data_IF_176628826157
#
_entry.id   IF_176628826157
#
_cell.length_a   1.000
_cell.length_b   1.000
_cell.length_c   1.000
_cell.angle_alpha   90.00
_cell.angle_beta   90.00
_cell.angle_gamma   90.00
#
_symmetry.space_group_name_H-M   'P 1'
#
loop_
_entity.id
_entity.type
_entity.pdbx_description
1 polymer ?
#
# COMPACT_ATOMS: atom_id res chain seq x y z
N UNK A 1 21.38 17.50 -18.43
CA UNK A 1 21.23 16.75 -17.12
C UNK A 1 19.95 17.24 -16.68
N UNK A 2 18.65 15.95 -16.81
CA UNK A 2 18.12 16.07 -15.92
C UNK A 2 18.12 16.02 -14.62
N UNK A 3 18.07 17.31 -14.29
CA UNK A 3 17.94 17.20 -12.66
C UNK A 3 16.81 16.87 -12.20
N UNK A 4 16.75 15.83 -10.95
CA UNK A 4 15.62 15.49 -10.13
C UNK A 4 15.66 15.17 -8.62
N UNK A 5 16.56 15.99 -8.12
CA UNK A 5 16.92 16.48 -6.88
C UNK A 5 15.21 17.09 -6.47
N UNK A 6 14.49 17.31 -6.77
CA UNK A 6 13.35 18.17 -6.32
C UNK A 6 12.38 16.78 -6.30
N UNK A 7 12.72 15.46 -6.44
CA UNK A 7 11.79 14.69 -6.38
C UNK A 7 12.08 13.32 -5.86
N UNK A 8 13.82 13.01 -5.89
CA UNK A 8 14.48 11.68 -5.83
C UNK A 8 14.81 11.40 -4.31
N UNK A 9 15.23 10.03 -4.06
CA UNK A 9 15.35 9.87 -2.91
C UNK A 9 16.71 10.09 -1.85
N UNK A 10 17.66 10.31 -0.89
CA UNK A 10 18.71 10.72 -0.31
C UNK A 10 19.44 9.71 -1.17
N UNK A 11 20.77 10.10 -1.59
CA UNK A 11 22.02 9.08 -1.83
C UNK A 11 23.49 9.03 -0.85
N UNK A 12 24.07 8.05 -0.74
CA UNK A 12 24.48 7.63 0.24
C UNK A 12 25.54 8.93 0.97
N UNK A 13 25.81 9.97 -0.13
CA UNK A 13 27.22 10.83 0.23
C UNK A 13 25.95 11.80 1.06
N UNK A 14 24.60 11.72 1.04
CA UNK A 14 23.87 12.43 1.78
C UNK A 14 23.39 12.02 3.38
N UNK A 15 23.39 10.90 3.10
CA UNK A 15 22.65 10.03 4.93
C UNK A 15 22.97 10.68 6.05
N UNK A 16 24.61 11.17 6.10
CA UNK A 16 25.47 11.51 7.09
C UNK A 16 24.84 12.96 7.57
N UNK A 17 24.55 13.60 6.85
CA UNK A 17 24.38 15.25 6.82
C UNK A 17 22.60 15.27 7.44
N UNK A 18 21.74 14.00 6.67
CA UNK A 18 20.51 13.99 7.38
C UNK A 18 20.12 13.38 8.66
N UNK A 19 20.99 12.44 8.65
CA UNK A 19 20.85 11.50 10.08
C UNK A 19 21.33 12.91 11.29
N UNK A 20 21.89 13.18 10.89
CA UNK A 20 23.05 14.46 11.98
C UNK A 20 21.89 15.64 12.26
N UNK A 21 21.31 16.20 11.20
CA UNK A 21 20.24 17.25 11.37
C UNK A 21 19.11 17.08 12.18
N UNK A 22 18.34 15.11 11.48
CA UNK A 22 17.48 14.45 12.41
C UNK A 22 17.22 14.46 13.32
N UNK A 23 19.39 14.31 14.64
CA UNK A 23 19.12 13.84 15.79
C UNK A 23 19.18 15.35 16.31
N UNK A 24 19.37 16.42 15.82
CA UNK A 24 19.42 17.56 16.29
C UNK A 24 18.26 18.39 16.33
N UNK A 25 17.31 17.91 15.29
CA UNK A 25 15.79 18.65 15.45
C UNK A 25 15.28 18.11 16.88
N UNK A 26 14.39 18.98 17.53
CA UNK A 26 13.45 18.63 18.35
C UNK A 26 12.54 17.41 18.00
N UNK A 27 12.10 17.77 17.01
CA UNK A 27 10.44 16.82 16.50
C UNK A 27 10.87 15.57 16.73
N UNK A 28 12.32 14.93 16.13
CA UNK A 28 12.24 13.16 16.30
C UNK A 28 11.80 13.04 17.90
N UNK A 29 13.30 13.46 18.81
CA UNK A 29 13.31 13.12 19.93
C UNK A 29 12.22 13.23 20.93
N UNK A 30 11.09 14.40 20.43
CA UNK A 30 10.21 14.70 20.74
C UNK A 30 9.03 13.95 20.59
N UNK A 31 8.53 13.39 19.06
CA UNK A 31 7.59 12.20 18.69
C UNK A 31 8.35 10.72 19.19
N UNK A 32 9.21 9.96 19.60
CA UNK A 32 10.05 9.49 19.65
C UNK A 32 9.48 9.13 21.46
N UNK A 33 9.41 9.98 22.32
CA UNK A 33 9.55 10.27 23.82
C UNK A 33 7.82 10.03 24.14
N UNK A 34 7.28 11.09 23.66
CA UNK A 34 5.18 10.63 23.46
C UNK A 34 5.05 9.92 23.05
N UNK A 35 5.44 8.79 22.35
CA UNK A 35 4.88 7.75 21.94
C UNK A 35 5.28 6.25 22.62
N UNK A 36 6.33 6.64 23.10
CA UNK A 36 7.24 5.28 24.10
C UNK A 36 6.72 5.95 25.34
N UNK A 37 6.12 6.85 26.11
CA UNK A 37 5.91 7.72 27.91
C UNK A 37 4.64 8.88 27.26
N UNK A 38 3.43 8.41 26.82
CA UNK A 38 2.33 9.28 26.49
C UNK A 38 2.06 10.38 27.62
N UNK A 39 2.05 10.16 29.02
CA UNK A 39 2.11 10.44 30.18
C UNK A 39 3.05 11.03 30.90
N UNK A 40 4.18 11.08 30.53
CA UNK A 40 5.33 11.87 30.63
C UNK A 40 5.56 12.81 31.30
N UNK A 41 5.42 13.31 33.12
CA UNK A 41 5.70 14.22 33.88
C UNK A 41 7.15 15.32 33.05
N UNK A 42 6.44 16.91 33.21
CA UNK A 42 7.69 17.58 32.38
C UNK A 42 8.44 17.72 33.15
N UNK A 43 9.17 17.54 34.29
CA UNK A 43 10.57 17.17 34.95
C UNK A 43 11.15 16.50 34.41
N UNK A 44 10.41 14.94 34.07
CA UNK A 44 11.14 13.96 33.91
C UNK A 44 11.23 13.94 31.86
N UNK A 45 10.88 15.07 31.24
CA UNK A 45 11.22 15.62 29.84
C UNK A 45 12.32 15.53 29.54
N UNK A 46 13.57 16.66 30.15
CA UNK A 46 14.44 16.85 29.33
C UNK A 46 15.59 15.81 29.78
N UNK A 47 15.88 15.11 31.00
CA UNK A 47 16.71 13.76 30.87
C UNK A 47 16.52 12.40 30.55
N UNK A 48 14.86 12.53 30.31
CA UNK A 48 14.24 11.05 29.23
C UNK A 48 14.68 11.43 27.99
N UNK A 49 14.72 13.11 27.57
CA UNK A 49 14.75 13.30 25.86
C UNK A 49 16.38 12.80 25.91
N UNK A 50 17.34 13.70 26.28
CA UNK A 50 18.78 12.70 26.50
C UNK A 50 19.04 11.88 26.53
N UNK A 51 18.68 10.84 27.09
CA UNK A 51 18.84 9.35 26.88
C UNK A 51 18.18 8.69 25.66
N UNK A 52 16.93 9.03 25.31
CA UNK A 52 16.05 8.77 24.05
C UNK A 52 17.80 8.89 22.83
N UNK A 53 17.89 10.59 23.09
CA UNK A 53 19.02 11.12 21.86
C UNK A 53 20.08 10.53 21.83
N UNK A 54 20.69 9.73 23.18
CA UNK A 54 22.38 8.92 22.89
C UNK A 54 21.51 7.17 22.61
N UNK A 55 20.69 6.64 22.93
CA UNK A 55 19.96 5.54 22.39
C UNK A 55 20.06 5.61 20.67
N UNK A 56 19.43 6.60 20.46
CA UNK A 56 18.84 6.61 18.98
C UNK A 56 20.66 6.87 18.22
N UNK A 57 21.13 7.78 18.89
CA UNK A 57 22.88 8.34 18.06
C UNK A 57 23.65 6.83 18.12
N UNK A 58 23.79 5.87 19.09
CA UNK A 58 23.90 4.87 19.25
C UNK A 58 23.55 3.74 18.26
N UNK A 59 22.54 3.58 18.25
CA UNK A 59 21.71 2.95 17.01
C UNK A 59 21.88 3.25 15.53
N UNK A 60 22.15 4.26 15.24
CA UNK A 60 22.47 5.47 13.92
C UNK A 60 24.08 5.63 13.76
N UNK A 61 24.81 4.82 14.58
CA UNK A 61 26.61 5.33 14.85
C UNK A 61 26.80 4.88 13.13
N UNK A 62 26.03 3.51 12.84
CA UNK A 62 26.85 2.64 11.83
C UNK A 62 26.32 3.08 10.29
N UNK A 63 25.30 3.95 10.27
CA UNK A 63 24.26 4.31 9.38
C UNK A 63 24.95 5.48 8.59
N UNK A 64 25.84 5.04 7.13
CA UNK A 64 26.72 5.82 6.58
C UNK A 64 25.73 5.72 4.89
N UNK A 65 25.18 5.12 4.89
CA UNK A 65 24.44 4.84 3.43
C UNK A 65 23.09 4.42 3.26
N UNK A 66 22.26 4.62 2.66
CA UNK A 66 21.01 4.43 2.38
C UNK A 66 20.84 3.10 2.74
N UNK A 67 21.67 1.89 2.17
CA UNK A 67 21.51 0.44 2.38
C UNK A 67 21.86 0.14 4.15
N UNK A 68 22.26 1.10 4.70
CA UNK A 68 22.64 0.87 6.13
C UNK A 68 21.22 1.04 7.02
N UNK A 69 20.71 2.59 6.71
CA UNK A 69 19.50 2.55 6.84
C UNK A 69 18.18 1.55 6.71
N UNK A 70 17.97 1.25 5.78
CA UNK A 70 17.42 0.34 5.35
C UNK A 70 17.41 -1.25 6.15
N UNK A 71 18.73 -1.65 6.33
CA UNK A 71 18.86 -2.38 6.45
C UNK A 71 18.40 -2.74 8.38
N UNK A 72 18.62 -1.08 9.00
CA UNK A 72 17.99 -0.96 10.12
C UNK A 72 16.90 -1.45 10.39
N UNK A 73 16.13 -0.55 9.20
CA UNK A 73 14.27 -0.33 9.56
C UNK A 73 14.08 -2.21 9.06
N UNK A 74 14.44 -2.46 8.44
CA UNK A 74 13.97 -3.89 8.09
C UNK A 74 14.47 -4.78 8.98
N UNK A 75 15.47 -4.75 9.93
CA UNK A 75 15.15 -5.16 11.16
C UNK A 75 14.46 -5.18 12.16
N UNK A 76 13.65 -3.42 12.39
CA UNK A 76 12.80 -3.46 13.45
C UNK A 76 11.10 -3.46 12.13
N UNK A 77 11.03 -3.36 11.17
CA UNK A 77 10.07 -3.98 10.84
C UNK A 77 10.21 -5.87 10.63
N UNK A 78 10.86 -6.46 10.55
CA UNK A 78 10.52 -7.96 10.93
C UNK A 78 10.48 -7.94 12.46
N UNK A 79 10.78 -8.02 13.52
CA UNK A 79 10.07 -7.31 14.74
C UNK A 79 8.85 -6.81 14.77
N UNK A 80 8.05 -5.94 14.22
CA UNK A 80 6.74 -5.63 14.02
C UNK A 80 6.18 -6.48 13.69
N UNK A 81 6.75 -7.29 12.25
CA UNK A 81 5.51 -8.40 11.53
C UNK A 81 5.41 -8.84 12.51
N UNK A 82 6.44 -9.73 12.76
CA UNK A 82 6.31 -11.13 13.27
C UNK A 82 5.40 -10.81 15.14
N UNK A 83 5.31 -9.52 15.60
CA UNK A 83 4.26 -9.03 16.95
C UNK A 83 3.03 -8.74 16.20
N UNK A 84 3.02 -8.50 15.37
CA UNK A 84 1.16 -7.75 14.67
C UNK A 84 0.99 -8.46 13.17
N UNK A 85 1.26 -9.68 12.80
CA UNK A 85 0.99 -10.19 12.05
C UNK A 85 0.61 -12.11 12.54
N UNK A 86 -0.27 -12.97 12.20
CA UNK A 86 -0.16 -13.95 12.58
C UNK A 86 0.49 -14.95 11.89
N UNK A 87 1.37 -14.59 10.49
CA UNK A 87 1.83 -14.84 9.66
C UNK A 87 2.17 -14.09 8.65
N UNK A 88 3.15 -14.01 7.34
CA UNK A 88 3.97 -13.12 6.24
C UNK A 88 4.28 -14.42 5.59
N UNK A 89 3.79 -14.33 4.54
CA UNK A 89 3.86 -15.20 3.26
C UNK A 89 3.63 -14.61 2.08
N UNK A 90 5.09 -14.60 0.65
CA UNK A 90 4.62 -14.06 -0.88
C UNK A 90 4.79 -15.05 -1.85
N UNK A 91 4.50 -15.22 -2.78
CA UNK A 91 4.61 -15.92 -3.77
C UNK A 91 4.60 -14.89 -5.22
N UNK A 92 5.40 -15.92 -6.28
CA UNK A 92 5.29 -15.13 -7.94
C UNK A 92 6.60 -14.43 -7.62
N UNK A 93 7.25 -14.09 -6.96
CA UNK A 93 8.77 -13.18 -6.90
C UNK A 93 9.88 -14.27 -7.52
N UNK A 94 9.18 -15.70 -7.37
CA UNK A 94 11.03 -16.52 -8.00
C UNK A 94 10.64 -16.41 -9.37
N UNK A 95 9.61 -16.42 -10.04
CA UNK A 95 9.50 -16.39 -11.57
C UNK A 95 9.26 -15.23 -12.53
N UNK A 96 10.21 -14.31 -11.42
CA UNK A 96 10.76 -12.59 -12.29
C UNK A 96 12.18 -13.21 -12.57
N UNK A 97 13.23 -12.30 -13.02
CA UNK A 97 14.29 -12.46 -13.38
C UNK A 97 15.35 -11.52 -12.00
N UNK A 98 16.11 -11.90 -11.43
CA UNK A 98 16.83 -11.06 -10.49
C UNK A 98 17.77 -9.75 -11.01
N UNK A 99 17.91 -10.30 -12.20
CA UNK A 99 18.84 -9.34 -12.45
C UNK A 99 18.10 -8.14 -12.95
N UNK A 100 16.50 -7.30 -13.38
CA UNK A 100 15.98 -7.05 -14.19
C UNK A 100 15.76 -6.20 -13.03
N UNK A 101 14.77 -4.49 -13.11
CA UNK A 101 14.41 -4.09 -12.75
C UNK A 101 12.74 -3.65 -12.99
N UNK A 102 11.94 -3.70 -12.06
CA UNK A 102 10.70 -3.31 -12.38
C UNK A 102 9.99 -2.71 -11.99
N UNK A 103 8.56 -2.02 -12.34
CA UNK A 103 7.74 -0.82 -12.30
C UNK A 103 6.72 -1.82 -11.39
N UNK A 104 6.54 -2.38 -9.82
CA UNK A 104 5.89 -2.64 -9.09
C UNK A 104 4.45 -1.96 -9.03
N UNK A 105 3.41 -2.56 -9.26
CA UNK A 105 2.11 -1.54 -9.06
C UNK A 105 0.79 -2.63 -8.13
N UNK A 106 0.72 -2.31 -6.97
CA UNK A 106 0.14 -2.71 -6.06
C UNK A 106 -1.47 -2.20 -5.63
N UNK A 107 -2.57 -2.94 -5.14
CA UNK A 107 -3.27 -2.70 -4.80
C UNK A 107 -3.06 -1.90 -3.49
N UNK A 108 -3.17 -0.93 -3.29
CA UNK A 108 -3.16 0.16 -1.48
C UNK A 108 -4.47 0.09 -0.61
N UNK A 109 -4.00 -0.57 0.11
CA UNK A 109 -5.00 -0.11 1.66
C UNK A 109 -4.55 0.20 2.72
N UNK A 110 -2.73 0.01 2.88
CA UNK A 110 -1.78 0.62 3.84
C UNK A 110 -1.36 1.71 3.53
N UNK A 111 -1.09 2.71 4.02
CA UNK A 111 0.04 4.29 3.68
C UNK A 111 1.19 3.39 3.82
N UNK A 112 1.69 2.50 5.04
CA UNK A 112 3.32 2.44 5.11
C UNK A 112 3.26 1.24 4.86
N UNK A 113 2.43 0.16 5.00
CA UNK A 113 2.84 -1.30 5.10
C UNK A 113 2.51 -2.36 3.71
N UNK A 114 2.23 -1.94 2.78
CA UNK A 114 1.89 -1.83 1.78
C UNK A 114 3.37 -2.27 0.99
N UNK A 115 4.31 -0.75 0.99
CA UNK A 115 5.27 -0.83 0.76
C UNK A 115 6.62 -1.77 1.16
N UNK A 116 6.25 -1.34 2.72
CA UNK A 116 7.36 -2.37 3.71
C UNK A 116 6.93 -3.70 3.51
N UNK A 117 5.64 -4.74 3.52
CA UNK A 117 5.43 -5.91 3.02
C UNK A 117 5.94 -6.08 1.47
N UNK A 118 6.03 -5.79 0.53
CA UNK A 118 6.92 -5.90 -0.68
C UNK A 118 8.38 -5.91 -0.11
N UNK A 119 8.79 -5.02 0.09
CA UNK A 119 10.21 -5.01 0.25
C UNK A 119 11.16 -6.02 1.15
N UNK A 120 10.08 -6.57 2.16
CA UNK A 120 10.26 -7.41 2.99
C UNK A 120 10.20 -8.86 2.53
N UNK A 121 9.03 -8.79 0.87
CA UNK A 121 9.32 -10.11 0.37
C UNK A 121 10.48 -10.26 -0.54
N UNK A 122 10.77 -8.92 -1.25
CA UNK A 122 12.07 -8.76 -1.56
C UNK A 122 13.26 -9.00 -1.05
N UNK A 123 13.63 -8.47 0.03
CA UNK A 123 14.67 -8.82 1.17
C UNK A 123 14.86 -10.26 1.39
N UNK A 124 13.86 -11.29 1.98
CA UNK A 124 13.60 -12.18 2.15
C UNK A 124 14.54 -13.31 0.96
N UNK A 125 14.13 -12.62 -0.47
CA UNK A 125 14.17 -12.93 -1.50
C UNK A 125 15.99 -12.61 -1.95
N UNK A 126 16.54 -11.85 -1.08
CA UNK A 126 18.01 -11.55 -1.21
C UNK A 126 18.01 -10.64 -2.38
N UNK A 127 16.87 -10.04 -2.65
CA UNK A 127 17.04 -8.74 -3.86
C UNK A 127 16.65 -7.63 -3.19
N UNK A 128 17.54 -6.32 -3.76
CA UNK A 128 17.29 -5.21 -3.47
C UNK A 128 15.88 -4.78 -3.32
N UNK A 129 15.68 -3.77 -2.82
CA UNK A 129 14.19 -2.90 -2.31
C UNK A 129 13.94 -1.82 -3.19
N UNK A 130 12.63 -1.60 -3.12
CA UNK A 130 11.97 -0.30 -4.58
C UNK A 130 12.48 0.64 -3.69
N UNK A 131 12.42 2.02 -4.99
CA UNK A 131 12.04 2.78 -4.36
C UNK A 131 10.47 3.42 -4.57
N UNK A 132 10.02 3.71 -3.49
CA UNK A 132 8.85 3.77 -3.25
C UNK A 132 8.06 5.46 -3.69
N UNK A 133 7.20 5.55 -4.42
CA UNK A 133 6.17 6.70 -4.57
C UNK A 133 5.75 6.92 -3.60
N UNK A 134 5.66 8.24 -3.15
CA UNK A 134 4.94 8.99 -2.05
C UNK A 134 4.54 10.17 -2.59
N UNK A 135 3.10 10.50 -2.05
CA UNK A 135 2.21 11.47 -2.89
C UNK A 135 3.25 12.86 -1.60
N UNK A 136 3.29 14.25 -2.30
CA UNK A 136 3.88 15.43 -1.56
C UNK A 136 2.95 15.64 -0.22
N UNK A 137 1.48 15.38 -0.24
CA UNK A 137 0.81 15.35 1.06
C UNK A 137 1.32 14.92 2.62
N UNK A 138 2.13 14.12 2.01
CA UNK A 138 2.46 13.46 3.04
C UNK A 138 3.66 14.08 3.64
N UNK A 139 4.57 14.69 2.97
CA UNK A 139 5.66 15.15 2.92
C UNK A 139 6.04 16.34 3.83
N UNK A 140 4.48 17.43 4.98
CA UNK A 140 4.82 18.59 4.93
C UNK A 140 5.33 18.64 5.90
N UNK A 141 5.70 17.55 7.04
CA UNK A 141 6.70 17.78 7.47
C UNK A 141 7.72 17.24 7.99
N UNK A 142 9.14 18.15 7.62
CA UNK A 142 10.29 18.12 7.52
C UNK A 142 10.87 16.77 7.56
N UNK A 143 10.38 16.39 8.97
CA UNK A 143 11.28 14.99 9.61
C UNK A 143 10.37 13.98 9.08
N UNK A 144 9.24 14.18 8.57
CA UNK A 144 8.56 12.68 8.02
C UNK A 144 9.24 12.96 6.18
N UNK A 145 9.66 13.56 5.81
CA UNK A 145 10.35 14.07 4.61
C UNK A 145 11.28 13.49 4.66
N UNK A 146 12.02 13.86 5.67
CA UNK A 146 13.70 13.23 5.53
C UNK A 146 13.87 11.76 5.70
N UNK A 147 12.22 11.52 6.63
CA UNK A 147 12.50 10.07 6.87
C UNK A 147 12.03 8.92 5.79
N UNK A 148 11.23 9.54 4.60
CA UNK A 148 10.76 8.76 3.04
C UNK A 148 11.76 8.82 2.49
N UNK A 149 12.63 9.57 2.40
CA UNK A 149 13.04 9.78 1.31
C UNK A 149 14.74 9.48 1.75
N UNK A 150 15.17 8.91 2.85
CA UNK A 150 16.10 8.28 3.71
C UNK A 150 16.05 6.55 3.46
N UNK A 151 13.96 6.37 3.42
CA UNK A 151 13.69 5.24 2.78
C UNK A 151 13.35 4.99 1.62
N UNK A 152 14.72 5.59 0.54
CA UNK A 152 14.11 4.98 -0.85
C UNK A 152 12.56 5.87 -1.52
N UNK A 153 12.09 6.58 -0.82
CA UNK A 153 11.17 7.47 -1.58
C UNK A 153 11.23 8.53 -2.10
N UNK A 154 10.66 8.77 -3.66
CA UNK A 154 10.62 9.63 -4.30
C UNK A 154 9.15 10.31 -4.38
N UNK A 155 9.29 11.65 -4.84
CA UNK A 155 8.00 13.00 -4.64
C UNK A 155 6.94 12.48 -5.74
N UNK A 156 5.71 11.94 -5.63
CA UNK A 156 4.92 12.73 -6.50
C UNK A 156 4.12 14.16 -6.54
N UNK A 157 4.48 15.05 -6.95
CA UNK A 157 4.58 16.10 -6.83
C UNK A 157 2.65 16.50 -7.50
N UNK A 158 1.74 16.34 -6.34
CA UNK A 158 0.20 16.16 -6.63
C UNK A 158 -0.18 17.45 -6.60
N UNK A 159 0.23 18.31 -5.96
CA UNK A 159 -0.50 20.06 -5.02
C UNK A 159 -0.27 20.89 -6.04
N UNK A 160 0.48 20.82 -7.57
CA UNK A 160 0.98 21.33 -8.43
C UNK A 160 -0.18 22.07 -9.03
N UNK A 161 -0.23 23.16 -9.17
CA UNK A 161 -1.54 24.17 -9.58
C UNK A 161 -0.99 24.73 -11.28
N UNK A 162 -2.55 24.43 -11.77
CA UNK A 162 -2.21 24.60 -13.70
C UNK A 162 -1.81 23.14 -14.63
N UNK A 163 -2.72 23.22 -15.22
CA UNK A 163 -2.46 21.94 -16.44
C UNK A 163 -0.72 22.10 -17.42
N UNK A 164 -0.39 23.06 -17.29
CA UNK A 164 1.08 22.91 -17.74
C UNK A 164 2.12 22.72 -16.40
N UNK A 165 1.83 23.01 -15.60
CA UNK A 165 2.77 22.75 -14.86
C UNK A 165 2.91 21.17 -13.98
N UNK A 166 1.17 20.73 -14.00
CA UNK A 166 0.81 19.49 -13.81
C UNK A 166 1.84 18.08 -14.99
N UNK A 167 1.59 18.67 -16.12
CA UNK A 167 2.66 18.07 -16.89
C UNK A 167 4.10 18.23 -17.52
N UNK A 168 4.17 18.98 -16.99
CA UNK A 168 5.84 19.05 -16.58
C UNK A 168 6.10 18.21 -15.68
N UNK A 169 5.64 18.62 -14.17
CA UNK A 169 6.13 17.56 -13.17
C UNK A 169 5.31 16.45 -13.76
N UNK A 170 4.76 15.38 -13.72
CA UNK A 170 4.13 14.52 -15.04
C UNK A 170 5.36 13.61 -15.59
N UNK A 171 5.69 14.72 -16.36
CA UNK A 171 7.11 14.56 -17.70
C UNK A 171 8.36 14.20 -16.69
N UNK A 172 8.14 14.90 -15.90
CA UNK A 172 9.56 14.97 -15.06
C UNK A 172 9.70 13.76 -14.48
N UNK A 173 8.79 13.28 -13.69
CA UNK A 173 8.31 11.97 -12.55
C UNK A 173 8.40 10.56 -13.48
N UNK A 174 8.17 10.73 -15.10
CA UNK A 174 8.20 9.82 -16.18
C UNK A 174 9.33 9.42 -16.08
N UNK A 175 9.94 10.39 -16.71
CA UNK A 175 11.70 10.36 -17.02
C UNK A 175 12.72 9.62 -15.72
N UNK A 176 12.02 9.81 -14.72
CA UNK A 176 12.66 9.75 -13.47
C UNK A 176 12.68 8.08 -13.37
N UNK A 177 11.46 7.65 -13.48
CA UNK A 177 11.34 5.98 -12.93
C UNK A 177 11.48 5.76 -14.15
N UNK A 178 11.70 5.60 -15.30
CA UNK A 178 11.85 5.56 -16.70
C UNK A 178 14.10 5.62 -16.60
N UNK A 179 14.48 5.95 -16.12
CA UNK A 179 15.91 6.26 -16.31
C UNK A 179 16.13 5.22 -14.70
N UNK A 180 15.72 5.09 -13.49
CA UNK A 180 15.87 4.47 -12.78
C UNK A 180 15.53 3.11 -13.16
N UNK A 181 14.95 2.52 -13.74
CA UNK A 181 14.65 1.33 -14.27
C UNK A 181 15.64 1.04 -15.09
N UNK A 182 16.08 1.69 -16.06
CA UNK A 182 17.80 1.62 -17.03
C UNK A 182 18.80 1.80 -16.22
N UNK A 183 18.76 2.20 -15.08
CA UNK A 183 20.31 2.31 -14.29
C UNK A 183 19.92 0.96 -13.21
N UNK A 184 19.33 1.03 -12.04
CA UNK A 184 19.95 0.31 -10.62
C UNK A 184 18.60 0.09 -10.22
N UNK A 185 17.46 0.54 -10.21
CA UNK A 185 16.50 0.37 -9.23
C UNK A 185 15.05 -0.19 -9.95
N UNK A 186 14.54 -0.93 -9.12
CA UNK A 186 12.96 -1.68 -9.02
C UNK A 186 11.96 -0.19 -8.08
N UNK A 187 10.74 0.23 -9.07
CA UNK A 187 9.89 1.09 -8.39
C UNK A 187 9.16 0.57 -7.69
N UNK A 188 8.04 0.84 -6.69
CA UNK A 188 6.61 0.48 -6.55
C UNK A 188 6.07 1.79 -6.14
N UNK A 189 4.75 1.99 -7.01
CA UNK A 189 3.34 2.51 -6.85
C UNK A 189 2.44 2.06 -7.20
N UNK A 190 1.49 2.61 -5.97
CA UNK A 190 0.14 1.99 -6.09
C UNK A 190 -0.81 1.74 -7.08
N UNK A 191 -1.88 1.45 -7.45
CA UNK A 191 -3.00 1.07 -8.82
C UNK A 191 -3.43 2.86 -8.37
N UNK A 192 -3.40 3.74 -7.47
CA UNK A 192 -4.51 4.67 -7.70
C UNK A 192 -3.94 5.68 -6.50
N UNK A 193 -4.29 6.89 -6.90
CA UNK A 193 -4.27 8.15 -5.79
C UNK A 193 -5.30 7.66 -4.51
N UNK A 194 -4.75 7.40 -3.16
CA UNK A 194 -5.24 6.69 -2.06
C UNK A 194 -5.31 5.62 -2.13
N UNK A 195 -5.67 4.82 -0.52
CA UNK A 195 -5.83 3.84 -0.19
C UNK A 195 -7.37 3.28 -0.50
N UNK A 196 -7.81 1.96 -0.53
CA UNK A 196 -9.03 1.67 -0.71
C UNK A 196 -9.71 1.92 0.35
N UNK A 197 -10.98 2.52 0.36
CA UNK A 197 -11.77 2.71 1.88
C UNK A 197 -12.52 1.03 1.96
N UNK A 198 -13.25 0.74 0.80
CA UNK A 198 -14.18 -0.05 0.50
C UNK A 198 -14.02 -1.46 0.42
N UNK A 199 -12.27 -1.49 0.23
CA UNK A 199 -11.89 -2.64 -0.31
C UNK A 199 -11.93 -3.31 -1.61
N UNK A 200 -12.15 -2.32 -2.62
CA UNK A 200 -12.47 -2.13 -3.77
C UNK A 200 -11.00 -1.88 -4.23
N UNK A 201 -10.34 -2.86 -4.98
CA UNK A 201 -9.09 -2.64 -5.87
C UNK A 201 -9.08 -2.51 -7.53
N UNK A 202 -9.39 -1.32 -7.89
CA UNK A 202 -9.12 -0.38 -9.12
C UNK A 202 -8.24 -0.08 -9.57
N UNK A 203 -7.93 -0.23 -10.46
CA UNK A 203 -6.21 0.81 -11.41
C UNK A 203 -7.04 2.17 -11.64
N UNK A 204 -6.42 3.28 -11.22
CA UNK A 204 -6.33 4.84 -12.31
C UNK A 204 -5.47 4.38 -13.80
N UNK A 205 -6.01 4.25 -15.06
CA UNK A 205 -5.80 4.74 -16.42
C UNK A 205 -4.55 5.93 -16.29
N UNK A 206 -4.56 6.88 -15.54
CA UNK A 206 -4.12 7.90 -14.98
C UNK A 206 -2.82 7.74 -14.67
N UNK A 207 -2.29 7.18 -13.62
CA UNK A 207 -0.86 6.39 -13.83
C UNK A 207 -0.35 6.13 -15.30
N UNK A 208 -1.06 5.27 -15.78
CA UNK A 208 -0.61 4.28 -16.51
C UNK A 208 -0.10 5.75 -17.74
N UNK A 209 -0.99 6.39 -18.23
CA UNK A 209 -0.87 8.01 -18.85
C UNK A 209 0.52 8.73 -18.25
N UNK A 210 0.41 8.95 -16.78
CA UNK A 210 1.71 9.07 -16.48
C UNK A 210 2.75 8.78 -16.51
N UNK A 211 2.73 7.31 -16.37
CA UNK A 211 4.43 6.39 -16.21
C UNK A 211 4.34 6.42 -17.92
N UNK A 212 3.91 6.26 -18.93
CA UNK A 212 4.59 6.13 -20.25
C UNK A 212 4.86 7.47 -21.09
N UNK A 213 4.44 8.76 -20.45
CA UNK A 213 4.77 10.16 -20.68
C UNK A 213 6.19 10.49 -21.53
N UNK A 214 7.34 9.73 -20.62
CA UNK A 214 8.68 9.70 -21.05
C UNK A 214 8.76 9.07 -22.84
N UNK A 215 8.03 8.47 -23.14
CA UNK A 215 8.00 7.96 -24.23
C UNK A 215 7.65 9.09 -25.23
N UNK A 216 6.83 9.93 -25.43
CA UNK A 216 7.13 11.42 -26.08
C UNK A 216 8.19 11.74 -26.45
N UNK A 217 9.36 12.34 -25.46
CA UNK A 217 10.34 12.76 -25.67
C UNK A 217 11.39 11.46 -26.55
N UNK A 218 11.15 10.18 -26.12
CA UNK A 218 11.96 8.89 -27.08
C UNK A 218 11.46 8.59 -28.07
N UNK A 219 10.14 9.13 -28.71
CA UNK A 219 9.68 8.87 -29.79
C UNK A 219 9.65 7.71 -29.68
N UNK A 220 9.22 7.12 -28.73
CA UNK A 220 8.66 5.31 -28.84
C UNK A 220 6.81 5.20 -28.67
N UNK A 221 6.71 3.99 -29.14
CA UNK A 221 4.84 3.77 -29.06
C UNK A 221 4.84 4.07 -27.93
N UNK A 222 3.42 3.85 -27.55
CA UNK A 222 2.76 3.39 -26.24
C UNK A 222 2.65 2.12 -25.81
N UNK A 223 2.79 1.02 -26.68
CA UNK A 223 3.46 -0.16 -26.18
C UNK A 223 4.59 -0.62 -25.82
N UNK A 224 5.67 0.57 -26.66
CA UNK A 224 6.93 -0.11 -26.40
C UNK A 224 6.90 0.84 -25.16
N UNK A 225 6.81 1.90 -25.07
CA UNK A 225 6.84 2.47 -23.18
C UNK A 225 5.97 1.31 -22.26
N UNK A 226 4.85 1.11 -22.25
CA UNK A 226 4.68 -0.15 -21.65
C UNK A 226 5.43 -0.83 -21.35
N UNK A 227 6.16 -1.86 -22.38
CA UNK A 227 6.72 -3.24 -22.13
C UNK A 227 8.26 -2.83 -21.75
N UNK A 228 8.92 -1.47 -21.61
CA UNK A 228 9.64 -0.73 -21.21
C UNK A 228 9.99 -0.63 -19.79
N UNK A 229 8.53 -0.50 -19.08
CA UNK A 229 8.03 -0.06 -17.75
C UNK A 229 8.49 -1.47 -16.97
N UNK A 230 8.27 -2.69 -17.58
CA UNK A 230 8.29 -3.97 -17.03
C UNK A 230 7.12 -4.15 -15.20
N UNK A 231 6.02 -3.33 -15.75
CA UNK A 231 5.28 -3.17 -15.15
C UNK A 231 4.65 -4.92 -14.38
N UNK A 232 4.94 -4.76 -13.10
CA UNK A 232 4.11 -6.15 -12.85
C UNK A 232 3.20 -6.20 -11.31
N UNK A 233 1.96 -6.16 -11.57
CA UNK A 233 1.39 -6.06 -10.98
C UNK A 233 1.28 -7.21 -9.55
N UNK A 234 1.06 -6.43 -8.41
CA UNK A 234 1.52 -7.05 -7.33
C UNK A 234 -0.04 -7.22 -6.39
N UNK A 235 -0.66 -8.11 -5.98
CA UNK A 235 -1.34 -8.27 -5.08
C UNK A 235 -1.18 -8.33 -3.10
N UNK A 236 -1.34 -7.43 -2.73
CA UNK A 236 -1.20 -7.46 -1.13
C UNK A 236 -2.58 -7.81 -0.21
N UNK A 237 -2.60 -8.83 0.15
CA UNK A 237 -3.85 -9.38 1.05
C UNK A 237 -3.75 -9.38 2.32
N UNK A 238 -4.85 -8.51 3.17
CA UNK A 238 -4.95 -8.58 4.25
C UNK A 238 -5.66 -9.31 5.04
N UNK A 239 -5.57 -10.54 6.07
CA UNK A 239 -6.34 -10.65 6.52
C UNK A 239 -7.44 -9.77 7.36
N UNK A 240 -6.51 -8.68 8.41
CA UNK A 240 -7.53 -7.75 8.98
C UNK A 240 -6.84 -6.18 8.39
N UNK A 241 -7.82 -5.28 8.16
CA UNK A 241 -7.34 -4.20 7.76
C UNK A 241 -7.14 -3.49 9.15
N UNK A 242 -5.72 -2.62 8.78
CA UNK A 242 -5.89 -1.80 10.74
C UNK A 242 -6.32 -0.51 10.43
N UNK A 243 -7.23 -0.17 9.65
CA UNK A 243 -7.39 0.83 10.15
C UNK A 243 -8.88 0.83 9.30
N UNK A 244 -9.69 -0.27 9.31
CA UNK A 244 -11.06 -0.63 8.99
C UNK A 244 -12.18 0.56 9.48
N UNK A 245 -12.04 0.49 11.14
CA UNK A 245 -12.90 1.45 11.44
C UNK A 245 -12.42 3.08 11.07
N UNK A 246 -11.43 3.31 10.98
CA UNK A 246 -11.43 5.28 10.27
C UNK A 246 -11.86 4.97 8.79
N UNK A 247 -11.59 4.10 7.98
CA UNK A 247 -12.17 4.09 6.38
C UNK A 247 -13.83 3.47 7.11
N UNK A 248 -13.66 2.82 7.64
CA UNK A 248 -15.33 3.13 8.07
C UNK A 248 -16.18 4.32 8.14
N UNK A 249 -15.90 5.20 9.12
CA UNK A 249 -16.37 6.79 9.41
C UNK A 249 -16.11 7.61 8.30
N UNK A 250 -14.80 7.46 7.31
CA UNK A 250 -14.79 8.31 6.41
C UNK A 250 -16.02 8.01 5.59
N UNK A 251 -16.46 6.46 4.90
CA UNK A 251 -17.53 5.86 4.55
C UNK A 251 -18.81 6.37 4.63
N UNK A 252 -18.80 6.48 5.45
CA UNK A 252 -20.41 6.92 6.50
C UNK A 252 -20.40 8.50 6.24
N UNK A 253 -19.75 8.90 7.03
CA UNK A 253 -19.17 10.46 6.74
C UNK A 253 -19.66 10.87 4.97
N UNK A 254 -19.15 10.36 4.18
CA UNK A 254 -18.89 10.48 2.92
C UNK A 254 -20.25 10.31 2.73
N UNK A 255 -20.91 9.50 2.83
CA UNK A 255 -22.47 8.88 2.51
C UNK A 255 -23.43 9.93 3.07
N UNK A 256 -23.19 10.84 4.42
CA UNK A 256 -24.06 11.03 5.13
C UNK A 256 -24.20 12.62 4.53
N UNK A 257 -23.12 13.03 4.27
CA UNK A 257 -22.82 14.47 3.99
C UNK A 257 -21.88 14.87 2.34
N UNK A 258 -21.76 14.09 2.11
CA UNK A 258 -21.16 13.74 0.36
C UNK A 258 -20.12 14.83 0.07
N UNK A 259 -19.09 14.55 1.41
CA UNK A 259 -17.80 14.96 1.33
C UNK A 259 -17.11 14.38 2.96
N UNK A 260 -16.02 14.58 2.68
CA UNK A 260 -15.32 13.69 3.94
C UNK A 260 -14.35 15.25 3.68
N UNK A 261 -13.78 15.80 5.06
CA UNK A 261 -12.81 16.80 5.28
C UNK A 261 -11.72 15.45 6.25
N UNK A 262 -10.82 15.04 5.73
CA UNK A 262 -9.81 14.68 6.19
C UNK A 262 -9.15 15.62 7.12
N UNK A 263 -9.27 15.21 8.60
CA UNK A 263 -8.54 16.04 10.22
C UNK A 263 -7.19 15.90 9.93
N UNK A 264 -6.08 17.32 10.59
CA UNK A 264 -4.95 17.36 10.67
C UNK A 264 -4.62 16.03 11.26
N UNK A 265 -3.57 15.41 11.05
CA UNK A 265 -2.79 14.17 11.60
C UNK A 265 -3.78 12.87 10.98
N UNK A 266 -4.79 12.88 10.36
CA UNK A 266 -5.25 11.25 10.27
C UNK A 266 -4.61 10.39 9.70
N UNK A 267 -3.90 10.83 7.93
CA UNK A 267 -2.88 10.33 7.48
C UNK A 267 -1.89 9.61 8.47
N UNK A 268 -1.30 10.37 9.65
CA UNK A 268 -0.13 9.92 10.30
C UNK A 268 -0.83 8.77 11.57
N UNK A 269 -1.99 8.87 12.20
CA UNK A 269 -2.80 8.00 12.84
C UNK A 269 -2.85 6.31 11.85
N UNK A 270 -3.07 6.88 10.84
CA UNK A 270 -3.44 5.47 9.25
C UNK A 270 -2.28 5.23 9.42
N UNK A 271 -0.66 5.22 9.41
CA UNK A 271 0.45 4.97 9.27
C UNK A 271 0.72 4.13 10.95
N UNK A 272 0.50 4.91 11.83
CA UNK A 272 0.69 4.38 13.49
C UNK A 272 -0.12 3.04 13.33
N UNK A 273 -1.43 2.76 12.82
CA UNK A 273 -2.16 1.72 12.95
C UNK A 273 -1.79 0.80 12.05
N UNK A 274 -1.52 1.26 10.69
CA UNK A 274 -1.09 0.02 9.85
C UNK A 274 0.14 -1.00 10.96
N UNK A 275 1.37 0.14 11.43
CA UNK A 275 2.87 -0.39 11.83
C UNK A 275 2.08 -1.15 13.41
N UNK A 276 1.29 -0.53 14.02
CA UNK A 276 1.19 -0.98 15.55
C UNK A 276 -0.45 -2.39 15.67
N UNK A 277 -1.11 -1.98 14.96
CA UNK A 277 -2.09 -3.12 15.30
C UNK A 277 -2.35 -4.09 14.63
N UNK A 278 -3.11 -5.68 15.06
CA UNK A 278 -2.95 -6.52 14.08
C UNK A 278 -3.49 -6.87 12.61
N UNK A 279 -3.31 -7.32 12.01
CA UNK A 279 -3.16 -7.51 10.61
C UNK A 279 -3.11 -9.05 10.48
N UNK A 280 -3.72 -9.84 10.88
CA UNK A 280 -3.51 -11.48 10.91
C UNK A 280 -2.61 -12.27 10.10
N UNK A 281 -2.97 -12.82 8.90
CA UNK A 281 -2.19 -13.45 8.47
C UNK A 281 -2.04 -11.91 6.75
N UNK A 282 -0.60 -11.84 6.23
CA UNK A 282 -0.44 -11.24 5.55
C UNK A 282 0.45 -11.80 4.04
N UNK A 283 -0.47 -11.97 2.72
CA UNK A 283 0.18 -12.74 1.81
C UNK A 283 0.56 -11.39 0.44
N UNK A 284 1.79 -11.68 -0.43
CA UNK A 284 2.18 -10.65 -1.43
C UNK A 284 2.37 -11.54 -2.25
N UNK A 285 1.65 -11.33 -3.52
CA UNK A 285 1.48 -12.13 -4.65
C UNK A 285 2.14 -11.22 -5.72
N UNK A 286 3.27 -11.63 -6.77
CA UNK A 286 3.67 -11.30 -7.39
C UNK A 286 3.29 -11.71 -8.55
N UNK A 287 2.56 -11.08 -9.29
CA UNK A 287 1.92 -11.25 -11.15
C UNK A 287 3.27 -11.89 -12.02
N UNK A 288 2.87 -11.31 -12.87
CA UNK A 288 4.08 -11.86 -14.39
C UNK A 288 3.93 -10.60 -15.30
N UNK A 289 4.83 -9.66 -15.49
CA UNK A 289 5.30 -8.84 -15.91
C UNK A 289 3.92 -8.66 -17.28
N UNK A 290 3.57 -7.21 -17.62
CA UNK A 290 2.68 -6.85 -18.05
C UNK A 290 3.64 -6.67 -19.98
N UNK A 291 3.15 -7.30 -20.89
CA UNK A 291 3.86 -7.66 -22.05
C UNK A 291 3.21 -7.67 -23.42
N UNK A 292 3.59 -6.84 -24.24
CA UNK A 292 2.29 -6.87 -25.62
C UNK A 292 2.40 -5.41 -26.48
N UNK A 293 1.34 -5.30 -27.20
CA UNK A 293 0.67 -4.60 -27.89
C UNK A 293 -0.78 -3.60 -27.28
N UNK A 294 -0.52 -2.49 -26.66
CA UNK A 294 -1.68 -2.21 -26.35
C UNK A 294 -2.57 -0.80 -26.64
N UNK A 295 -3.41 -0.43 -27.22
CA UNK A 295 -4.00 0.57 -27.72
C UNK A 295 -4.67 1.84 -26.88
N UNK A 296 -4.70 0.96 -25.15
CA UNK A 296 -5.08 2.45 -25.00
C UNK A 296 -4.60 2.23 -23.49
N UNK A 297 -4.63 2.96 -22.31
CA UNK A 297 -4.19 3.18 -20.57
C UNK A 297 -4.96 2.02 -20.07
N UNK A 298 -6.45 2.67 -20.25
CA UNK A 298 -7.30 1.61 -19.66
C UNK A 298 -7.28 0.39 -19.90
N UNK A 299 -6.96 -0.63 -21.05
CA UNK A 299 -6.12 -1.93 -21.24
C UNK A 299 -5.41 -2.25 -20.11
N UNK A 300 -4.22 -1.47 -19.97
CA UNK A 300 -3.40 -1.79 -19.25
C UNK A 300 -3.68 -1.62 -17.92
N UNK A 301 -4.48 -0.72 -17.68
CA UNK A 301 -5.18 -1.19 -16.05
C UNK A 301 -5.97 -2.16 -15.52
N UNK A 302 -6.87 -2.41 -17.01
CA UNK A 302 -7.64 -3.49 -16.51
C UNK A 302 -6.82 -4.82 -16.32
N UNK A 303 -6.01 -5.12 -17.14
CA UNK A 303 -4.81 -6.06 -16.91
C UNK A 303 -4.22 -6.21 -15.79
N UNK A 304 -3.81 -4.80 -15.02
CA UNK A 304 -3.22 -4.75 -13.60
C UNK A 304 -4.32 -5.23 -12.60
N UNK A 305 -5.56 -4.88 -12.77
CA UNK A 305 -6.85 -5.60 -12.01
C UNK A 305 -6.57 -6.73 -12.11
N UNK A 306 -6.63 -7.73 -13.12
CA UNK A 306 -7.10 -9.03 -13.81
C UNK A 306 -6.22 -9.78 -12.99
N UNK A 307 -4.90 -9.16 -12.75
CA UNK A 307 -3.56 -10.13 -12.12
C UNK A 307 -3.89 -9.60 -10.64
N UNK A 308 -3.96 -8.73 -9.89
CA UNK A 308 -3.99 -7.94 -8.86
C UNK A 308 -5.39 -8.77 -8.00
N UNK A 309 -6.25 -8.77 -8.77
CA UNK A 309 -7.64 -10.00 -8.19
C UNK A 309 -7.56 -11.31 -8.43
N UNK A 310 -6.92 -11.61 -9.64
CA UNK A 310 -6.78 -12.87 -9.14
C UNK A 310 -5.82 -13.50 -8.77
N UNK A 311 -4.67 -13.32 -8.28
CA UNK A 311 -3.55 -12.86 -6.96
C UNK A 311 -4.07 -12.82 -5.76
N UNK A 312 -5.13 -12.00 -5.67
CA UNK A 312 -5.53 -11.53 -3.95
C UNK A 312 -5.89 -13.18 -3.48
N UNK A 313 -5.15 -13.46 -2.56
CA UNK A 313 -5.73 -14.38 -1.25
C UNK A 313 -6.43 -13.77 -0.28
N UNK A 314 -7.80 -14.77 -0.68
CA UNK A 314 -8.89 -15.02 0.22
C UNK A 314 -8.62 -15.28 1.77
N UNK A 315 -9.51 -14.70 2.99
CA UNK A 315 -8.87 -15.18 4.16
C UNK A 315 -10.18 -15.43 4.50
N UNK A 316 -10.49 -16.42 5.78
CA UNK A 316 -11.58 -16.55 6.26
C UNK A 316 -12.88 -14.80 6.62
N UNK A 317 -11.81 -14.47 6.76
CA UNK A 317 -12.71 -12.91 7.34
C UNK A 317 -13.69 -12.26 6.21
N UNK A 318 -12.76 -12.33 4.49
CA UNK A 318 -13.64 -12.39 3.54
C UNK A 318 -14.56 -12.99 3.63
N UNK A 319 -14.71 -14.20 3.49
CA UNK A 319 -16.16 -14.85 3.30
C UNK A 319 -16.99 -14.95 4.43
N UNK A 320 -16.88 -14.88 5.70
CA UNK A 320 -17.17 -14.48 6.72
C UNK A 320 -18.32 -13.08 6.62
N UNK A 321 -17.29 -12.07 6.30
CA UNK A 321 -18.16 -10.49 6.01
C UNK A 321 -19.14 -11.01 4.99
N UNK A 322 -18.83 -11.73 3.97
CA UNK A 322 -19.97 -11.56 3.15
C UNK A 322 -20.96 -12.86 3.46
N UNK A 323 -21.14 -13.33 3.94
CA UNK A 323 -22.13 -13.68 4.68
C UNK A 323 -22.91 -13.42 5.68
N UNK A 324 -22.53 -12.29 5.97
CA UNK A 324 -22.85 -11.39 7.14
C UNK A 324 -23.44 -9.94 6.58
N UNK A 325 -23.10 -9.94 5.61
CA UNK A 325 -23.81 -9.09 4.58
C UNK A 325 -25.16 -8.59 4.41
N UNK A 326 -26.05 -8.04 4.68
CA UNK A 326 -27.28 -7.85 4.23
C UNK A 326 -27.12 -7.56 3.30
N UNK A 327 -27.09 -8.43 1.96
CA UNK A 327 -27.43 -8.13 0.39
C UNK A 327 -28.80 -7.08 0.10
N UNK A 328 -29.62 -7.14 0.46
CA UNK A 328 -30.87 -6.38 0.80
C UNK A 328 -30.76 -5.13 1.13
N UNK A 329 -30.22 -4.34 2.21
CA UNK A 329 -30.10 -3.60 2.32
C UNK A 329 -28.69 -2.32 2.19
N UNK A 330 -27.89 -3.56 1.01
CA UNK A 330 -26.21 -3.19 0.86
C UNK A 330 -26.12 -2.80 -0.63
N UNK A 331 -26.76 -1.49 -0.90
CA UNK A 331 -26.59 -0.93 -2.27
C UNK A 331 -24.97 -1.08 -2.75
N UNK A 332 -24.87 -2.18 -3.53
CA UNK A 332 -23.88 -2.20 -4.81
C UNK A 332 -23.59 -1.49 -5.50
N UNK A 333 -22.82 -0.83 -5.71
CA UNK A 333 -22.22 0.39 -6.45
C UNK A 333 -22.55 -0.19 -8.32
N UNK A 334 -23.90 -0.08 -9.06
CA UNK A 334 -24.21 -0.93 -10.28
C UNK A 334 -24.16 -2.29 -10.16
N UNK A 335 -24.35 -3.08 -9.63
CA UNK A 335 -24.54 -4.50 -9.76
C UNK A 335 -26.35 -5.03 -9.87
N UNK A 336 -26.20 -5.08 -10.86
CA UNK A 336 -27.86 -5.73 -11.28
C UNK A 336 -28.18 -7.04 -10.59
N UNK A 337 -29.54 -6.81 -9.79
CA UNK A 337 -30.04 -7.81 -9.45
C UNK A 337 -29.91 -9.58 -9.61
N UNK A 338 -29.22 -10.06 -10.78
CA UNK A 338 -29.58 -10.84 -10.98
C UNK A 338 -27.79 -11.88 -11.10
N UNK A 339 -26.94 -10.51 -11.12
CA UNK A 339 -25.64 -10.65 -10.96
C UNK A 339 -25.27 -10.88 -9.81
N UNK A 340 -25.80 -10.46 -8.74
CA UNK A 340 -25.95 -10.58 -6.91
C UNK A 340 -26.15 -11.61 -6.31
N UNK A 341 -27.35 -12.68 -7.60
CA UNK A 341 -27.37 -13.51 -6.98
C UNK A 341 -26.65 -15.48 -7.54
N UNK A 342 -25.85 -14.78 -8.66
CA UNK A 342 -24.77 -15.63 -9.17
C UNK A 342 -23.48 -15.92 -8.60
N UNK A 343 -22.92 -14.43 -8.36
CA UNK A 343 -22.13 -13.93 -7.40
C UNK A 343 -22.37 -14.40 -5.74
N UNK A 344 -23.14 -14.86 -5.46
CA UNK A 344 -23.57 -15.08 -4.10
C UNK A 344 -23.86 -16.56 -3.97
N UNK A 345 -24.19 -17.52 -5.06
CA UNK A 345 -23.86 -18.59 -5.45
C UNK A 345 -22.60 -19.34 -5.15
N UNK A 346 -21.54 -18.47 -6.15
CA UNK A 346 -20.41 -19.05 -6.67
C UNK A 346 -19.40 -18.77 -5.34
N UNK A 347 -20.02 -17.67 -4.22
CA UNK A 347 -19.30 -17.57 -3.35
C UNK A 347 -19.59 -18.47 -1.90
N UNK A 348 -20.78 -19.14 -1.83
CA UNK A 348 -21.51 -19.40 -1.19
C UNK A 348 -21.03 -21.31 -1.37
N UNK A 349 -20.90 -21.52 -2.69
CA UNK A 349 -19.92 -22.78 -2.92
C UNK A 349 -18.76 -23.07 -2.55
N UNK A 350 -17.83 -21.80 -2.68
CA UNK A 350 -16.52 -21.64 -2.76
C UNK A 350 -16.49 -21.78 -0.69
N UNK A 351 -17.52 -21.11 -0.16
CA UNK A 351 -16.99 -21.55 0.72
C UNK A 351 -17.67 -22.39 1.68
N UNK A 352 -18.76 -23.12 1.01
CA UNK A 352 -19.03 -24.66 1.56
C UNK A 352 -17.38 -25.34 1.28
N UNK A 353 -16.62 -25.18 -0.01
CA UNK A 353 -15.63 -25.65 -0.36
C UNK A 353 -14.68 -25.63 0.81
N UNK A 354 -14.30 -24.51 1.11
CA UNK A 354 -13.50 -24.18 2.33
C UNK A 354 -13.73 -24.93 3.51
N UNK A 355 -14.86 -24.79 3.99
CA UNK A 355 -15.08 -24.92 5.31
C UNK A 355 -15.73 -26.68 4.98
N UNK A 356 -15.19 -27.66 4.33
CA UNK A 356 -15.64 -29.24 4.11
C UNK A 356 -14.21 -29.47 4.17
N UNK A 357 -13.44 -28.89 4.18
CA UNK A 357 -11.89 -29.05 4.25
C UNK A 357 -10.77 -28.09 5.39
N UNK A 358 -11.09 -27.37 6.22
CA UNK A 358 -11.04 -26.85 7.02
C UNK A 358 -11.78 -26.58 8.10
N UNK A 359 -12.57 -27.14 8.36
CA UNK A 359 -14.05 -27.61 9.67
C UNK A 359 -13.85 -26.32 10.62
N UNK A 360 -12.77 -26.91 11.58
CA UNK A 360 -12.54 -26.35 12.84
C UNK A 360 -11.58 -24.94 12.50
N UNK A 361 -10.93 -24.69 11.85
CA UNK A 361 -10.13 -23.39 11.20
C UNK A 361 -10.82 -22.77 11.26
N UNK A 362 -11.60 -23.23 9.89
CA UNK A 362 -12.86 -21.98 9.71
C UNK A 362 -14.20 -21.37 10.77
N UNK A 363 -14.31 -22.23 12.00
CA UNK A 363 -14.92 -21.79 12.82
C UNK A 363 -14.34 -20.61 13.75
N UNK A 364 -13.00 -20.90 14.05
CA UNK A 364 -12.48 -20.22 14.91
C UNK A 364 -11.85 -19.08 14.84
N UNK A 365 -11.55 -18.90 13.11
CA UNK A 365 -11.16 -17.73 12.37
C UNK A 365 -12.69 -16.57 12.39
N UNK A 366 -13.51 -17.10 12.31
CA UNK A 366 -15.29 -16.92 12.10
C UNK A 366 -15.82 -16.29 13.05
N UNK A 367 -15.27 -16.89 13.89
CA UNK A 367 -15.49 -16.47 15.47
C UNK A 367 -15.00 -15.13 15.72
N UNK A 368 -13.46 -15.24 15.65
CA UNK A 368 -12.80 -14.23 15.52
C UNK A 368 -13.02 -13.05 15.05
N UNK A 369 -13.27 -13.20 13.93
CA UNK A 369 -13.91 -11.84 12.97
C UNK A 369 -15.24 -11.56 13.36
N UNK A 370 -16.20 -12.33 13.76
CA UNK A 370 -17.42 -11.93 14.06
C UNK A 370 -17.16 -10.98 15.38
N UNK A 371 -16.18 -11.37 16.40
CA UNK A 371 -16.14 -10.96 17.48
C UNK A 371 -15.71 -9.71 17.69
N UNK A 372 -14.58 -9.39 16.78
CA UNK A 372 -14.11 -8.31 16.12
C UNK A 372 -15.06 -7.32 15.64
N UNK A 373 -16.09 -7.52 14.67
CA UNK A 373 -16.87 -7.02 14.44
C UNK A 373 -17.76 -6.61 15.13
N UNK A 374 -18.06 -6.83 16.15
CA UNK A 374 -19.22 -7.11 17.21
C UNK A 374 -18.38 -5.83 18.20
N UNK A 375 -17.32 -5.62 18.34
CA UNK A 375 -16.64 -4.19 19.06
C UNK A 375 -16.72 -3.23 18.28
N UNK A 376 -16.77 -3.58 17.10
CA UNK A 376 -17.50 -1.44 16.14
C UNK A 376 -18.69 -1.28 16.41
N UNK A 377 -18.72 0.13 16.40
CA UNK A 377 -20.13 0.68 16.60
C UNK A 377 -20.84 0.38 15.60
N UNK A 378 -22.16 0.19 16.06
CA UNK A 378 -23.02 -1.22 15.01
C UNK A 378 -23.47 0.34 13.81
N UNK A 379 -23.63 1.43 13.56
CA UNK A 379 -23.65 2.06 12.89
C UNK A 379 -22.28 2.18 11.63
N UNK A 380 -21.40 1.25 11.85
CA UNK A 380 -19.90 1.67 11.08
C UNK A 380 -20.28 -0.48 10.57
N UNK A 381 -20.50 -1.14 11.04
CA UNK A 381 -20.60 -2.30 11.04
C UNK A 381 -21.17 -3.35 9.80
N UNK A 382 -21.45 -2.71 8.81
CA UNK A 382 -21.98 -2.63 7.50
C UNK A 382 -20.88 -2.06 6.36
N UNK A 383 -20.35 -1.17 6.66
CA UNK A 383 -18.99 -0.85 6.13
C UNK A 383 -18.25 -1.39 6.21
N UNK A 384 -17.51 -2.20 7.21
CA UNK A 384 -16.82 -3.08 7.49
C UNK A 384 -17.21 -4.41 7.06
N UNK A 385 -18.09 -4.47 6.98
CA UNK A 385 -18.26 -5.76 6.36
C UNK A 385 -18.04 -5.89 4.77
N UNK A 386 -18.68 -4.73 4.30
CA UNK A 386 -18.55 -4.33 2.76
C UNK A 386 -17.27 -4.52 2.69
N UNK A 387 -16.51 -3.78 3.01
CA UNK A 387 -14.88 -3.81 3.12
C UNK A 387 -14.44 -4.61 2.97
N UNK A 388 -15.04 -5.87 4.03
CA UNK A 388 -13.76 -7.07 3.84
C UNK A 388 -14.74 -8.31 2.32
N UNK A 389 -15.95 -7.91 2.17
CA UNK A 389 -16.57 -8.93 1.42
C UNK A 389 -16.25 -8.57 -0.28
N UNK A 390 -15.45 -7.00 -0.68
CA UNK A 390 -15.54 -6.57 -1.60
C UNK A 390 -14.45 -7.26 -2.58
N UNK A 391 -13.54 -7.90 -1.83
CA UNK A 391 -12.26 -8.46 -2.64
C UNK A 391 -13.12 -9.96 -2.95
N UNK A 392 -14.17 -10.51 -2.18
CA UNK A 392 -14.45 -11.83 -3.03
C UNK A 392 -15.79 -11.44 -4.25
N UNK A 393 -16.59 -11.02 -3.76
CA UNK A 393 -17.61 -9.85 -4.96
C UNK A 393 -16.55 -9.54 -6.29
N UNK A 394 -15.72 -8.48 -6.44
CA UNK A 394 -15.00 -8.60 -7.57
C UNK A 394 -14.00 -9.28 -7.97
N UNK A 395 -13.90 -10.44 -7.51
CA UNK A 395 -13.19 -11.29 -8.02
C UNK A 395 -13.85 -12.21 -8.94
N UNK A 396 -15.38 -12.68 -8.26
CA UNK A 396 -16.66 -13.00 -9.21
C UNK A 396 -17.17 -12.66 -10.61
N UNK A 397 -16.83 -11.55 -9.98
CA UNK A 397 -17.79 -10.37 -10.92
C UNK A 397 -17.02 -10.69 -12.34
N UNK A 398 -15.75 -10.65 -11.97
CA UNK A 398 -14.09 -10.42 -13.21
C UNK A 398 -14.50 -11.71 -13.76
N UNK A 399 -14.37 -13.12 -12.63
CA UNK A 399 -14.59 -14.44 -14.10
C UNK A 399 -16.31 -14.02 -14.89
N UNK A 400 -17.21 -13.54 -13.74
CA UNK A 400 -18.31 -13.81 -14.65
C UNK A 400 -18.02 -13.17 -16.38
N UNK A 401 -17.56 -11.35 -16.31
CA UNK A 401 -17.17 -11.13 -17.14
C UNK A 401 -16.15 -11.68 -18.47
N UNK A 402 -15.06 -12.45 -17.55
CA UNK A 402 -14.09 -13.28 -18.54
C UNK A 402 -14.56 -14.36 -19.35
N UNK A 403 -16.30 -15.07 -18.46
CA UNK A 403 -16.66 -15.91 -19.16
C UNK A 403 -17.88 -15.75 -20.46
N UNK A 404 -18.07 -13.92 -20.79
CA UNK A 404 -19.21 -13.66 -21.48
C UNK A 404 -18.77 -12.67 -22.59
N UNK A 405 -17.08 -12.79 -22.22
CA UNK A 405 -16.44 -12.02 -23.22
C UNK A 405 -15.94 -13.48 -24.04
#
# INVERSE_FOLDING_TARGET
MTNFDDIRPYRDNEVRDVIERLLNGPDLIHTMLHHKFPNISSWAELPLSLAVRWLIKRELKSVNTVHDFQTLLAKYLSANVKKTTSGFTSSGLDQLDPTQNYTFISNHRDIAMDPAFLNMALHQAGRDTVEIAIGDNLLAKPLVSDLMRLNKSFTVQRSVQGIKNKYKAFTNLSSYINSRLEQDSSIWIAQREGRAKDGVDKTDPAIIKMLTMFGKKKRISFSEAINKLNIVPVSISYEFDPCDLLKAEELQTTEQHGQYEKAEGEDVQSIINGISKPKGQVHVSFGTPITGEFETAEAVADLIDLQVLSNYQLHVSNLVAFEQLDLKNTLFNGLQSDNLKQIQEKAQQALQKWRSKNATEYSEQAAEFTQRIQQYPQRLQSYILVMYANPLIEKYRMQMESMSA
#
